data_IF_777000236982
#
_entry.id   IF_777000236982
#
_cell.length_a   1.000
_cell.length_b   1.000
_cell.length_c   1.000
_cell.angle_alpha   90.00
_cell.angle_beta   90.00
_cell.angle_gamma   90.00
#
_symmetry.space_group_name_H-M   'P 1'
#
loop_
_entity.id
_entity.type
_entity.pdbx_description
1 polymer ?
#
# COMPACT_ATOMS: atom_id res chain seq x y z
N UNK A 1 -34.87 18.92 -7.76
CA UNK A 1 -34.42 17.16 -9.16
C UNK A 1 -33.90 16.62 -7.98
N UNK A 2 -34.94 15.42 -7.49
CA UNK A 2 -34.17 14.51 -6.77
C UNK A 2 -32.94 13.77 -7.42
N UNK A 3 -32.13 13.63 -6.82
CA UNK A 3 -30.91 12.71 -7.56
C UNK A 3 -31.43 11.38 -6.82
N UNK A 4 -32.01 10.59 -7.53
CA UNK A 4 -31.89 9.27 -7.28
C UNK A 4 -30.51 8.97 -7.10
N UNK A 5 -30.02 8.77 -6.13
CA UNK A 5 -28.92 8.11 -5.58
C UNK A 5 -28.92 6.73 -5.90
N UNK A 6 -28.35 6.01 -7.21
CA UNK A 6 -28.58 4.70 -7.29
C UNK A 6 -27.32 4.06 -6.31
N UNK A 7 -27.95 2.95 -5.91
CA UNK A 7 -27.28 1.79 -5.10
C UNK A 7 -25.96 1.46 -5.66
N UNK A 8 -24.76 1.58 -5.64
CA UNK A 8 -23.70 0.86 -6.46
C UNK A 8 -23.82 -0.40 -6.24
N UNK A 9 -23.98 -1.10 -7.36
CA UNK A 9 -24.05 -2.53 -7.52
C UNK A 9 -22.89 -3.29 -7.71
N UNK A 10 -23.20 -4.56 -6.45
CA UNK A 10 -21.88 -5.23 -6.13
C UNK A 10 -22.15 -5.97 -7.35
N UNK A 11 -22.27 -6.48 -8.14
CA UNK A 11 -22.03 -7.54 -8.97
C UNK A 11 -21.73 -7.10 -10.42
N UNK A 12 -21.21 -6.04 -10.50
CA UNK A 12 -21.08 -5.18 -11.71
C UNK A 12 -19.15 -4.94 -11.78
N UNK A 13 -18.37 -5.42 -10.77
CA UNK A 13 -16.90 -5.58 -10.52
C UNK A 13 -16.72 -6.65 -10.21
N UNK A 14 -14.73 -6.91 -10.40
CA UNK A 14 -14.12 -7.21 -10.65
C UNK A 14 -14.30 -7.44 -9.03
N UNK A 15 -14.43 -8.41 -7.89
CA UNK A 15 -14.15 -8.79 -6.59
C UNK A 15 -12.55 -8.89 -6.36
N UNK A 16 -11.62 -9.52 -7.64
CA UNK A 16 -10.60 -10.10 -7.58
C UNK A 16 -9.46 -8.62 -7.73
N UNK A 17 -9.89 -7.65 -7.89
CA UNK A 17 -9.23 -6.72 -8.36
C UNK A 17 -8.98 -5.52 -7.25
N UNK A 18 -8.18 -5.14 -6.53
CA UNK A 18 -7.99 -4.30 -5.68
C UNK A 18 -8.58 -2.94 -6.36
N UNK A 19 -8.29 -2.33 -7.05
CA UNK A 19 -8.49 -1.20 -7.77
C UNK A 19 -10.28 -1.01 -7.81
N UNK A 20 -10.55 -1.97 -8.29
CA UNK A 20 -12.24 -1.73 -8.63
C UNK A 20 -12.64 -2.27 -7.14
N UNK A 21 -12.40 -3.11 -6.18
CA UNK A 21 -12.82 -3.00 -4.47
C UNK A 21 -12.58 -1.40 -3.88
N UNK A 22 -11.61 -0.68 -3.93
CA UNK A 22 -11.41 0.11 -3.54
C UNK A 22 -12.33 1.50 -4.40
N UNK A 23 -12.49 1.44 -5.75
CA UNK A 23 -13.49 1.94 -5.86
C UNK A 23 -14.52 2.65 -6.19
N UNK A 24 -15.43 0.54 -5.70
CA UNK A 24 -16.56 0.38 -4.97
C UNK A 24 -16.60 0.81 -3.60
N UNK A 25 -15.97 1.33 -2.69
CA UNK A 25 -15.88 1.29 -1.57
C UNK A 25 -15.82 3.00 -1.69
N UNK A 26 -15.47 3.53 -2.24
CA UNK A 26 -15.73 4.99 -2.67
C UNK A 26 -16.78 5.36 -3.24
N UNK A 27 -17.86 4.67 -3.80
CA UNK A 27 -18.65 5.13 -4.95
C UNK A 27 -20.02 4.85 -3.49
N UNK A 28 -19.79 3.95 -2.41
CA UNK A 28 -20.58 3.42 -1.32
C UNK A 28 -20.46 4.49 -0.58
N UNK A 29 -19.05 4.82 -0.26
CA UNK A 29 -18.93 5.95 0.61
C UNK A 29 -20.30 7.40 0.36
N UNK A 30 -20.03 7.52 -0.98
CA UNK A 30 -20.69 8.55 -1.59
C UNK A 30 -21.99 8.37 -1.56
N UNK A 31 -22.44 7.37 -1.69
CA UNK A 31 -24.12 7.13 -1.70
C UNK A 31 -24.62 7.20 -0.25
N UNK A 32 -23.83 6.83 0.73
CA UNK A 32 -24.22 7.12 2.01
C UNK A 32 -23.74 8.35 2.55
N UNK A 33 -23.32 9.14 2.17
CA UNK A 33 -22.80 10.81 2.30
C UNK A 33 -21.95 10.43 3.47
N UNK A 34 -20.69 9.52 3.09
CA UNK A 34 -19.74 9.39 4.26
C UNK A 34 -18.19 9.60 3.51
N UNK A 35 -18.25 9.98 2.54
CA UNK A 35 -16.98 10.19 1.61
C UNK A 35 -15.67 11.01 2.24
N UNK A 36 -15.17 10.79 2.87
CA UNK A 36 -13.91 11.71 3.36
C UNK A 36 -12.51 10.29 2.84
N UNK A 37 -12.18 11.51 1.97
CA UNK A 37 -10.73 10.92 1.62
C UNK A 37 -9.31 10.66 2.56
N UNK A 38 -9.52 11.91 3.69
CA UNK A 38 -9.11 12.06 4.92
C UNK A 38 -8.70 10.71 5.86
N UNK A 39 -10.57 10.87 5.92
CA UNK A 39 -10.34 9.38 6.84
C UNK A 39 -9.88 8.34 6.47
N UNK A 40 -10.19 8.11 4.96
CA UNK A 40 -9.50 7.17 3.99
C UNK A 40 -7.79 6.37 4.35
N UNK A 41 -7.20 7.44 3.70
CA UNK A 41 -5.98 7.64 4.57
C UNK A 41 -5.38 7.36 6.03
N UNK A 42 -5.62 8.38 7.12
CA UNK A 42 -6.00 7.65 8.31
C UNK A 42 -6.30 6.54 8.52
N UNK A 43 -7.36 5.54 8.33
CA UNK A 43 -7.47 4.34 8.22
C UNK A 43 -6.50 3.35 7.68
N UNK A 44 -6.00 4.19 6.33
CA UNK A 44 -5.21 2.92 5.70
C UNK A 44 -3.79 3.28 6.35
N UNK A 45 -3.32 3.77 7.45
CA UNK A 45 -1.96 4.27 7.94
C UNK A 45 -1.78 3.25 9.38
N UNK A 46 -3.23 3.59 9.58
CA UNK A 46 -3.06 2.70 11.17
C UNK A 46 -3.99 1.26 10.98
N UNK A 47 -4.59 0.80 9.86
CA UNK A 47 -5.27 -0.53 10.00
C UNK A 47 -4.18 -1.47 9.73
N UNK A 48 -3.12 -1.25 9.31
CA UNK A 48 -2.05 -2.20 9.05
C UNK A 48 -1.73 -3.10 10.59
N UNK A 49 -1.54 -2.68 11.06
CA UNK A 49 -1.24 -3.16 12.11
C UNK A 49 -2.10 -4.05 13.47
N UNK A 50 -3.39 -3.17 12.81
CA UNK A 50 -4.67 -3.94 13.39
C UNK A 50 -4.87 -5.17 12.74
N UNK A 51 -4.66 -5.23 11.33
CA UNK A 51 -4.93 -6.14 10.46
C UNK A 51 -4.00 -7.19 10.45
N UNK A 52 -2.36 -7.08 10.74
CA UNK A 52 -2.02 -8.30 11.18
C UNK A 52 -2.03 -8.66 12.76
N UNK A 53 -2.52 -8.27 13.64
CA UNK A 53 -2.43 -8.36 14.67
C UNK A 53 -4.05 -9.65 14.89
N UNK A 54 -5.12 -9.29 14.27
CA UNK A 54 -6.15 -10.23 13.98
C UNK A 54 -5.86 -10.93 12.79
N UNK A 55 -5.06 -11.13 12.00
CA UNK A 55 -4.95 -12.12 11.54
C UNK A 55 -3.64 -13.70 11.90
N UNK A 56 -3.11 -12.64 12.92
CA UNK A 56 -2.21 -13.57 13.97
C UNK A 56 -3.17 -14.32 15.24
N UNK A 57 -3.87 -13.41 15.37
CA UNK A 57 -5.13 -14.26 16.69
C UNK A 57 -5.70 -14.72 15.56
N UNK A 58 -6.20 -15.08 14.25
CA UNK A 58 -6.93 -16.54 13.66
C UNK A 58 -6.14 -16.94 13.33
N UNK A 59 -4.89 -17.39 13.59
CA UNK A 59 -4.24 -18.63 13.94
C UNK A 59 -2.80 -18.35 12.03
N UNK A 60 -3.35 -17.62 11.72
CA UNK A 60 -2.77 -17.61 10.74
C UNK A 60 -1.18 -16.91 10.48
N UNK A 61 -0.44 -17.81 10.36
CA UNK A 61 1.10 -18.41 10.37
C UNK A 61 1.64 -17.28 9.29
N UNK A 62 1.52 -17.58 7.96
CA UNK A 62 1.41 -17.12 6.53
C UNK A 62 0.26 -16.52 6.09
N UNK A 63 0.47 -15.21 5.07
CA UNK A 63 -0.44 -14.80 4.48
C UNK A 63 -0.37 -14.24 3.28
N UNK A 64 -0.71 -14.43 2.12
CA UNK A 64 -0.40 -14.03 1.41
C UNK A 64 -1.07 -12.43 0.75
N UNK A 65 -0.16 -11.89 -0.12
CA UNK A 65 -0.57 -10.51 -0.70
C UNK A 65 -1.67 -10.05 -0.88
N UNK A 66 -2.59 -10.48 -1.54
CA UNK A 66 -4.00 -11.56 -1.79
C UNK A 66 -5.16 -10.82 -0.69
N UNK A 67 -4.83 -12.11 0.59
CA UNK A 67 -5.30 -12.39 1.73
C UNK A 67 -5.18 -11.39 2.76
N UNK A 68 -4.22 -10.29 2.43
CA UNK A 68 -3.62 -9.32 3.44
C UNK A 68 -4.45 -7.85 2.99
N UNK A 69 -4.55 -7.70 1.58
CA UNK A 69 -5.57 -6.61 1.01
C UNK A 69 -6.80 -7.12 1.33
N UNK A 70 -7.45 -8.08 1.17
CA UNK A 70 -8.81 -8.69 1.54
C UNK A 70 -9.06 -8.23 2.90
N UNK A 71 -8.34 -8.65 3.34
CA UNK A 71 -7.95 -8.40 5.34
C UNK A 71 -8.46 -7.10 5.73
N UNK A 72 -7.05 -6.20 5.15
CA UNK A 72 -7.28 -4.26 5.27
C UNK A 72 -8.38 -3.81 4.76
N UNK A 73 -8.60 -4.08 3.06
CA UNK A 73 -10.29 -3.50 2.84
C UNK A 73 -11.27 -3.54 4.01
N UNK A 74 -11.58 -5.28 4.03
CA UNK A 74 -12.74 -5.72 4.76
C UNK A 74 -12.82 -4.91 5.53
N UNK A 75 -11.48 -4.49 7.18
CA UNK A 75 -11.44 -3.63 8.20
C UNK A 75 -11.58 -2.28 7.57
N UNK A 76 -10.98 -1.51 6.69
CA UNK A 76 -11.48 -0.20 6.54
C UNK A 76 -12.62 -0.29 6.04
N UNK A 77 -13.24 -0.61 5.31
CA UNK A 77 -15.15 -0.89 4.93
C UNK A 77 -16.00 -0.97 6.34
N UNK A 78 -15.89 -1.68 7.58
CA UNK A 78 -16.12 -1.80 8.74
C UNK A 78 -16.04 -0.60 9.24
N UNK A 79 -15.10 0.12 9.65
CA UNK A 79 -14.72 1.22 10.22
C UNK A 79 -15.30 2.86 9.25
N UNK A 80 -15.75 2.40 8.23
CA UNK A 80 -16.23 3.75 7.39
C UNK A 80 -17.83 3.69 7.69
N UNK A 81 -18.33 2.37 7.58
CA UNK A 81 -20.06 2.56 8.03
C UNK A 81 -20.36 1.88 9.23
N UNK A 82 -19.45 1.79 10.16
CA UNK A 82 -19.27 1.65 11.53
C UNK A 82 -20.76 2.42 12.12
N UNK A 83 -20.77 3.85 11.62
CA UNK A 83 -21.59 4.78 12.25
C UNK A 83 -22.93 4.64 12.23
N UNK A 84 -23.50 3.78 10.97
CA UNK A 84 -24.58 3.52 10.48
C UNK A 84 -25.50 2.46 11.20
N UNK A 85 -24.90 1.49 11.84
CA UNK A 85 -25.50 0.70 13.03
C UNK A 85 -25.98 -0.91 12.09
N UNK A 86 -26.73 -0.95 12.23
CA UNK A 86 -27.97 -1.88 11.76
C UNK A 86 -27.87 -1.58 10.23
N UNK A 87 -27.80 -0.48 10.30
CA UNK A 87 -28.10 -0.08 8.25
C UNK A 87 -26.58 -0.19 8.01
N UNK A 88 -25.33 -0.53 8.52
CA UNK A 88 -24.34 -0.53 7.57
C UNK A 88 -24.36 -1.50 6.65
N UNK A 89 -24.28 -0.95 5.40
CA UNK A 89 -23.76 -2.07 3.87
C UNK A 89 -23.01 -3.19 4.73
N UNK A 90 -23.30 -4.49 3.79
CA UNK A 90 -22.25 -5.37 4.57
C UNK A 90 -21.17 -5.52 3.27
N UNK A 91 -19.90 -6.12 3.59
CA UNK A 91 -18.72 -5.73 2.79
C UNK A 91 -18.94 -7.04 1.68
N UNK A 92 -19.44 -6.65 -0.02
CA UNK A 92 -19.22 -7.58 -0.45
C UNK A 92 -18.33 -8.51 -1.19
N UNK A 93 -17.32 -8.21 0.04
CA UNK A 93 -16.10 -9.12 0.04
C UNK A 93 -15.40 -9.63 1.70
N UNK A 94 -15.24 -10.75 1.39
CA UNK A 94 -14.43 -11.45 2.88
C UNK A 94 -13.39 -12.09 3.16
N UNK A 95 -12.43 -11.76 3.40
CA UNK A 95 -11.08 -12.46 3.85
C UNK A 95 -11.61 -14.49 3.20
N UNK A 96 -12.72 -14.16 4.15
CA UNK A 96 -12.85 -16.16 3.93
C UNK A 96 -13.44 -16.39 2.47
N UNK A 97 -13.81 -15.53 1.33
CA UNK A 97 -13.97 -15.80 -0.12
C UNK A 97 -12.84 -15.91 -0.69
N UNK A 98 -11.67 -15.55 -0.46
CA UNK A 98 -10.44 -16.12 -0.79
C UNK A 98 -10.22 -17.32 -0.51
N UNK A 99 -9.73 -18.08 -1.68
CA UNK A 99 -9.58 -19.77 -2.06
C UNK A 99 -8.43 -20.09 -1.74
N UNK A 100 -6.92 -19.67 -1.35
CA UNK A 100 -6.04 -19.96 -1.53
C UNK A 100 -5.24 -20.10 -2.18
N UNK A 101 -4.20 -19.59 -1.77
CA UNK A 101 -2.82 -20.09 -2.94
C UNK A 101 -2.30 -19.97 -3.69
N UNK A 102 -2.79 -18.29 -4.26
CA UNK A 102 -1.78 -18.22 -5.59
C UNK A 102 -1.25 -16.52 -5.46
N UNK A 103 0.31 -16.76 -4.88
CA UNK A 103 0.63 -15.31 -4.68
C UNK A 103 1.50 -15.34 -3.80
N UNK A 104 2.62 -14.53 -3.52
CA UNK A 104 3.61 -13.97 -3.13
C UNK A 104 2.76 -13.74 -1.74
N UNK A 105 4.25 -13.96 -0.60
CA UNK A 105 3.55 -13.52 1.11
C UNK A 105 3.79 -12.19 0.77
N UNK A 106 2.51 -11.89 2.02
CA UNK A 106 2.24 -10.21 2.19
C UNK A 106 3.92 -9.90 2.92
N UNK A 107 4.57 -8.68 2.84
CA UNK A 107 5.84 -8.61 2.81
C UNK A 107 5.41 -7.70 4.17
N UNK A 108 4.88 -7.17 3.72
CA UNK A 108 3.82 -5.90 5.52
C UNK A 108 3.69 -6.97 6.67
N UNK A 109 3.24 -7.94 6.15
CA UNK A 109 2.77 -9.02 6.94
C UNK A 109 3.66 -9.75 7.58
N UNK A 110 4.62 -10.13 6.88
CA UNK A 110 6.52 -10.43 7.24
C UNK A 110 6.60 -9.88 7.84
N UNK A 111 6.97 -8.51 7.88
CA UNK A 111 7.53 -7.25 8.51
C UNK A 111 7.23 -7.37 9.96
N UNK A 112 5.65 -7.23 9.79
CA UNK A 112 5.00 -7.17 11.42
C UNK A 112 5.04 -7.90 12.32
N UNK A 113 5.42 -9.50 11.73
CA UNK A 113 6.00 -10.33 12.69
C UNK A 113 7.36 -10.56 12.84
N UNK A 114 8.33 -9.95 12.28
CA UNK A 114 9.85 -9.93 12.36
C UNK A 114 9.31 -9.14 13.70
N UNK A 115 9.01 -7.70 13.69
CA UNK A 115 9.20 -6.82 14.65
C UNK A 115 8.39 -7.22 15.52
N UNK A 116 7.59 -8.20 15.84
CA UNK A 116 6.99 -8.65 17.40
C UNK A 116 7.62 -10.15 17.52
N UNK A 117 9.05 -10.46 16.90
CA UNK A 117 9.52 -11.60 17.13
C UNK A 117 8.43 -12.82 16.79
N UNK A 118 7.60 -13.40 15.99
CA UNK A 118 6.85 -14.15 15.50
C UNK A 118 7.43 -14.69 14.40
N UNK A 119 7.32 -16.26 14.63
CA UNK A 119 8.21 -17.18 13.46
C UNK A 119 7.20 -17.09 12.21
N UNK A 120 8.18 -16.78 11.28
CA UNK A 120 7.39 -17.00 9.95
C UNK A 120 7.60 -18.62 9.41
N UNK A 121 6.59 -18.75 8.82
CA UNK A 121 6.74 -20.09 8.23
C UNK A 121 6.08 -20.12 6.99
N UNK A 122 7.89 -19.79 5.96
CA UNK A 122 8.55 -19.77 5.09
C UNK A 122 7.86 -21.28 4.77
N UNK A 123 6.69 -21.38 3.61
CA UNK A 123 6.44 -22.47 3.02
C UNK A 123 7.05 -22.61 1.94
N UNK A 124 8.37 -23.84 2.36
CA UNK A 124 9.01 -23.87 1.08
C UNK A 124 8.15 -24.60 0.22
N UNK A 125 8.42 -24.44 -0.92
CA UNK A 125 7.77 -25.13 -2.07
C UNK A 125 7.97 -26.78 -1.95
N UNK A 126 7.05 -27.91 -2.11
CA UNK A 126 7.20 -28.91 -2.07
C UNK A 126 7.52 -29.13 -3.83
N UNK A 127 8.24 -30.53 -3.04
CA UNK A 127 9.14 -30.65 -4.49
C UNK A 127 8.27 -31.35 -5.38
N UNK A 128 7.46 -30.41 -6.77
CA UNK A 128 7.15 -30.66 -7.36
C UNK A 128 8.10 -30.94 -8.40
N UNK A 129 9.04 -31.47 -8.99
CA UNK A 129 9.48 -32.12 -10.26
C UNK A 129 10.00 -31.10 -11.08
N UNK A 130 11.33 -30.48 -10.68
CA UNK A 130 12.05 -29.93 -11.98
C UNK A 130 12.27 -30.67 -13.12
N UNK A 131 11.94 -30.15 -14.59
CA UNK A 131 12.94 -29.22 -14.76
C UNK A 131 12.64 -28.19 -15.31
N UNK A 132 13.04 -26.87 -14.74
CA UNK A 132 12.75 -25.68 -15.56
C UNK A 132 13.77 -24.28 -14.70
N UNK A 133 14.96 -25.32 -13.51
CA UNK A 133 15.58 -24.31 -12.79
C UNK A 133 16.60 -23.95 -13.42
N UNK A 134 16.79 -24.12 -14.70
CA UNK A 134 18.10 -23.61 -15.31
C UNK A 134 18.10 -22.31 -16.40
N UNK A 135 16.80 -22.01 -16.58
CA UNK A 135 16.57 -20.85 -17.60
C UNK A 135 16.08 -19.35 -16.41
N UNK A 136 15.93 -19.37 -15.31
CA UNK A 136 15.61 -18.04 -14.72
C UNK A 136 16.63 -17.78 -13.87
N UNK A 137 17.96 -18.26 -13.99
CA UNK A 137 19.48 -17.38 -13.17
C UNK A 137 20.00 -16.94 -14.49
N UNK A 138 20.07 -17.02 -15.21
CA UNK A 138 20.43 -16.38 -16.26
C UNK A 138 19.85 -15.02 -16.72
N UNK A 139 18.53 -14.97 -16.60
CA UNK A 139 17.30 -13.67 -17.14
C UNK A 139 17.37 -12.80 -15.91
N UNK A 140 17.77 -12.26 -14.76
CA UNK A 140 17.74 -11.60 -13.50
C UNK A 140 19.28 -10.76 -13.53
N UNK A 141 20.43 -11.57 -13.67
CA UNK A 141 21.79 -10.76 -13.32
C UNK A 141 21.76 -9.70 -14.27
N UNK A 142 21.61 -9.93 -15.26
CA UNK A 142 22.22 -8.40 -16.40
C UNK A 142 20.64 -7.00 -15.85
N UNK A 143 19.74 -7.56 -16.24
CA UNK A 143 18.69 -6.29 -15.13
C UNK A 143 18.91 -6.13 -14.04
N UNK A 144 19.48 -6.75 -12.82
CA UNK A 144 19.65 -6.44 -11.85
C UNK A 144 20.82 -5.31 -11.95
N UNK A 145 21.65 -5.98 -12.77
CA UNK A 145 22.94 -5.18 -12.62
C UNK A 145 22.84 -3.74 -13.58
N UNK A 146 21.72 -3.50 -14.60
CA UNK A 146 20.97 -2.50 -15.25
C UNK A 146 20.31 -1.48 -14.36
N UNK A 147 20.06 -2.43 -13.21
CA UNK A 147 18.93 -1.28 -12.18
C UNK A 147 19.87 -0.88 -11.12
N UNK A 148 20.62 -1.23 -10.86
CA UNK A 148 21.99 -1.13 -9.72
C UNK A 148 22.39 0.03 -10.21
N UNK A 149 23.03 -0.23 -12.07
CA UNK A 149 23.82 0.96 -12.46
C UNK A 149 22.99 2.19 -12.65
N UNK A 150 21.57 2.56 -12.51
CA UNK A 150 20.55 3.36 -13.14
C UNK A 150 20.58 3.60 -11.70
N UNK A 151 20.42 3.16 -10.59
CA UNK A 151 20.55 3.71 -9.10
C UNK A 151 21.83 4.26 -8.44
N UNK A 152 22.79 4.13 -9.11
CA UNK A 152 23.91 4.69 -8.70
C UNK A 152 23.89 5.66 -10.05
N UNK A 153 24.06 5.91 -10.63
CA UNK A 153 24.13 7.39 -11.59
C UNK A 153 22.62 8.11 -11.06
N UNK A 154 21.69 8.08 -10.98
CA UNK A 154 20.84 8.83 -10.46
C UNK A 154 20.93 9.51 -8.62
N UNK A 155 21.77 8.57 -8.52
CA UNK A 155 22.01 8.82 -6.78
C UNK A 155 22.83 9.78 -7.11
N UNK A 156 24.18 10.07 -7.75
CA UNK A 156 25.17 10.87 -8.57
C UNK A 156 24.70 12.25 -9.00
N UNK A 157 23.55 11.99 -9.69
CA UNK A 157 22.71 13.05 -10.04
C UNK A 157 21.69 14.18 -8.92
N UNK A 158 21.63 13.14 -8.05
CA UNK A 158 21.29 13.90 -6.77
C UNK A 158 21.98 14.78 -5.70
N UNK A 159 23.40 14.29 -5.59
CA UNK A 159 24.54 14.70 -4.91
C UNK A 159 24.61 15.92 -5.56
N UNK A 160 25.33 15.83 -7.10
CA UNK A 160 25.04 17.02 -7.90
C UNK A 160 24.01 18.27 -7.81
N UNK A 161 22.87 17.99 -7.77
CA UNK A 161 21.77 18.97 -7.29
C UNK A 161 21.81 19.60 -6.03
N UNK A 162 21.71 18.55 -5.12
CA UNK A 162 22.37 18.95 -3.82
C UNK A 162 23.56 20.19 -3.42
N UNK A 163 24.44 19.81 -4.32
CA UNK A 163 25.80 20.60 -4.05
C UNK A 163 25.15 22.14 -5.03
N UNK A 164 24.32 22.25 -6.19
CA UNK A 164 24.30 23.38 -6.69
C UNK A 164 23.00 24.22 -5.61
N UNK A 165 22.36 23.58 -5.19
CA UNK A 165 21.26 23.86 -4.30
C UNK A 165 21.89 24.75 -2.81
N UNK A 166 23.22 24.39 -2.39
CA UNK A 166 23.68 24.95 -1.29
C UNK A 166 24.43 26.06 -2.30
N UNK A 167 25.04 25.70 -2.74
CA UNK A 167 25.61 26.99 -3.38
C UNK A 167 24.77 28.62 -4.33
N UNK A 168 23.52 28.17 -4.37
CA UNK A 168 22.18 29.20 -4.12
C UNK A 168 22.14 29.55 -3.22
N UNK A 169 21.88 28.51 -2.20
CA UNK A 169 21.44 29.15 -1.09
C UNK A 169 22.42 30.10 -0.13
N UNK A 170 23.61 30.23 -0.43
CA UNK A 170 24.99 30.35 -0.23
C UNK A 170 25.28 31.87 -0.60
N UNK A 171 24.61 32.26 -2.15
CA UNK A 171 24.75 33.35 -2.98
C UNK A 171 23.38 34.14 -2.68
N UNK A 172 22.12 33.41 -2.15
CA UNK A 172 20.98 33.92 -2.26
C UNK A 172 21.43 34.74 -0.27
N UNK A 173 22.16 34.45 0.41
CA UNK A 173 22.26 34.87 1.95
C UNK A 173 23.40 36.44 1.71
N UNK A 174 24.42 35.77 0.48
CA UNK A 174 24.97 36.84 0.62
C UNK A 174 24.37 38.05 -0.04
N UNK A 175 23.45 37.95 -1.20
CA UNK A 175 22.91 38.98 -1.79
C UNK A 175 21.50 39.47 -0.74
N UNK A 176 21.16 38.73 0.35
CA UNK A 176 20.34 39.17 1.47
C UNK A 176 21.21 40.24 2.48
N UNK A 177 22.43 40.05 2.85
CA UNK A 177 23.36 40.72 3.52
C UNK A 177 23.35 42.23 2.45
N UNK A 178 23.36 41.90 1.28
CA UNK A 178 23.90 43.29 1.08
C UNK A 178 22.72 44.15 0.61
N UNK A 179 21.64 43.86 0.58
CA UNK A 179 20.42 44.42 0.35
C UNK A 179 19.98 44.95 2.16
N UNK A 180 20.20 44.17 2.78
CA UNK A 180 19.92 44.48 3.83
C UNK A 180 20.59 45.74 4.41
N UNK A 181 22.11 45.81 4.00
CA UNK A 181 22.81 47.24 3.85
C UNK A 181 22.69 48.35 3.38
N UNK A 182 21.95 47.85 1.99
CA UNK A 182 21.59 49.30 1.81
C UNK A 182 20.25 49.76 1.63
N UNK A 183 19.37 48.78 2.76
CA UNK A 183 18.04 49.77 3.11
C UNK A 183 18.05 50.37 5.00
N UNK A 184 19.42 50.66 5.44
CA UNK A 184 20.07 50.93 6.60
C UNK A 184 20.48 52.48 6.81
N UNK A 185 20.73 53.10 5.03
CA UNK A 185 20.58 54.09 4.99
C UNK A 185 19.43 55.17 4.51
#
# INVERSE_FOLDING_TARGET
MDVQHVVPDKDKFDHSDPGQRIAYLFAMTGYYGCSSYPVFESLKDSAPGLVCASLETNGHHNVSEAKYHFALEEFIWGRFFDHLGENAPQCPWRVTDFQGYTGHTSEVYQQWRRSHCLRTIVLSPEPELRPAADRNAALNHDDVQHLEQQVAEQASEIQNLQKKIKALQEQRDCLRIQIDDFTDN
#
